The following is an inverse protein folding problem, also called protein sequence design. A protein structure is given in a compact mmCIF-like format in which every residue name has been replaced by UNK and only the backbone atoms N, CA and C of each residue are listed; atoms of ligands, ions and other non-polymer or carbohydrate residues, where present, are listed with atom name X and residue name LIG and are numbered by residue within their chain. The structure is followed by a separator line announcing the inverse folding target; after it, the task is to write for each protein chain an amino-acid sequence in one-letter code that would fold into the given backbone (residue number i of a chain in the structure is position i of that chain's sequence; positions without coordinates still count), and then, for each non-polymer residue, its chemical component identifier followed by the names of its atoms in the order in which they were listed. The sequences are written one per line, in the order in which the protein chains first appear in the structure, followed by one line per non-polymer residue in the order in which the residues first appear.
data_IF_021467987255
#
_entry.id   IF_021467987255
#
_cell.length_a   1.000
_cell.length_b   1.000
_cell.length_c   1.000
_cell.angle_alpha   90.00
_cell.angle_beta   90.00
_cell.angle_gamma   90.00
#
_symmetry.space_group_name_H-M   'P 1'
#
loop_
_entity.id
_entity.type
_entity.pdbx_description
1 polymer ?
#
# COMPACT_ATOMS: atom_id res chain seq x y z
N UNK A 1 1.80 -0.93 -11.59
CA UNK A 1 3.03 -0.78 -12.21
C UNK A 1 4.28 -1.73 -11.28
N UNK A 2 4.57 -0.90 -10.07
CA UNK A 2 5.54 -1.38 -9.32
C UNK A 2 5.93 -3.32 -9.55
N UNK A 3 5.11 -3.74 -9.15
CA UNK A 3 4.67 -5.56 -8.79
C UNK A 3 5.62 -5.82 -9.97
N UNK A 4 5.27 -5.65 -11.48
CA UNK A 4 5.95 -5.70 -12.83
C UNK A 4 7.56 -5.44 -12.61
N UNK A 5 7.81 -3.84 -12.54
CA UNK A 5 9.48 -4.09 -12.21
C UNK A 5 10.17 -4.74 -10.76
N UNK A 6 9.55 -4.68 -9.99
CA UNK A 6 9.74 -5.76 -9.15
C UNK A 6 9.89 -7.56 -9.44
N UNK A 7 8.80 -7.44 -9.58
CA UNK A 7 9.19 -8.70 -10.23
C UNK A 7 10.09 -9.08 -11.23
N UNK A 8 10.62 -8.25 -12.38
CA UNK A 8 11.62 -8.66 -13.51
C UNK A 8 13.07 -8.12 -12.45
N UNK A 9 12.96 -7.74 -11.44
CA UNK A 9 14.35 -7.59 -10.83
C UNK A 9 14.72 -8.71 -9.94
N UNK A 10 13.56 -9.42 -9.18
CA UNK A 10 13.41 -10.33 -8.01
C UNK A 10 13.19 -12.01 -8.48
N UNK A 11 13.31 -12.23 -10.05
CA UNK A 11 12.69 -13.45 -10.63
C UNK A 11 11.09 -14.08 -10.35
N UNK A 12 10.61 -13.38 -9.68
CA UNK A 12 9.32 -13.64 -9.29
C UNK A 12 8.05 -12.93 -9.55
N UNK A 13 7.36 -12.55 -10.78
CA UNK A 13 6.61 -11.92 -11.45
C UNK A 13 5.61 -12.35 -11.40
N UNK A 14 5.18 -13.29 -11.57
CA UNK A 14 3.34 -13.97 -10.60
C UNK A 14 3.10 -13.94 -9.41
N UNK A 15 3.63 -13.85 -8.43
CA UNK A 15 3.62 -13.38 -7.18
C UNK A 15 3.22 -11.78 -7.01
N UNK A 16 4.28 -11.49 -7.10
CA UNK A 16 4.23 -10.29 -7.38
C UNK A 16 3.64 -8.91 -7.92
N UNK A 17 3.20 -9.54 -9.28
CA UNK A 17 2.04 -8.93 -9.78
C UNK A 17 0.75 -9.26 -9.19
N UNK A 18 0.35 -10.34 -8.54
CA UNK A 18 -0.75 -10.52 -7.67
C UNK A 18 -0.84 -9.60 -6.13
N UNK A 19 -0.03 -9.44 -6.05
CA UNK A 19 0.47 -8.68 -4.60
C UNK A 19 -0.12 -7.17 -4.68
N UNK A 20 0.62 -6.60 -6.60
CA UNK A 20 0.64 -5.49 -6.75
C UNK A 20 -0.92 -5.19 -7.38
N UNK A 21 -1.48 -5.69 -7.55
CA UNK A 21 -3.09 -5.86 -7.91
C UNK A 21 -3.97 -6.07 -7.26
N UNK A 22 -3.78 -6.78 -5.93
CA UNK A 22 -4.54 -7.04 -4.47
C UNK A 22 -4.61 -5.23 -4.15
N UNK A 23 -3.30 -4.94 -3.85
CA UNK A 23 -3.14 -3.44 -3.15
C UNK A 23 -3.91 -2.31 -3.98
N UNK A 24 -3.63 -2.22 -5.20
CA UNK A 24 -4.10 -1.73 -6.38
C UNK A 24 -6.07 -1.85 -6.25
N UNK A 25 -6.00 -2.60 -6.42
CA UNK A 25 -7.82 -2.71 -6.12
C UNK A 25 -8.29 -2.19 -5.12
N UNK A 26 -7.61 -2.66 -4.19
CA UNK A 26 -8.00 -2.75 -2.39
C UNK A 26 -8.15 -1.50 -2.43
N UNK A 27 -7.54 -0.06 -2.60
CA UNK A 27 -7.13 0.99 -2.29
C UNK A 27 -7.94 2.16 -3.19
N UNK A 28 -8.81 1.42 -3.96
CA UNK A 28 -9.77 2.14 -5.49
C UNK A 28 -10.39 3.10 -5.37
N UNK A 29 -10.87 3.30 -3.88
CA UNK A 29 -11.47 4.09 -3.48
C UNK A 29 -10.89 5.37 -2.78
N UNK A 30 -9.61 5.18 -2.61
CA UNK A 30 -8.71 6.23 -1.68
C UNK A 30 -8.10 7.45 -2.80
N UNK A 31 -8.91 7.55 -3.77
CA UNK A 31 -8.99 8.76 -4.83
C UNK A 31 -8.41 10.07 -4.26
N UNK A 32 -7.62 10.87 -4.30
CA UNK A 32 -7.22 11.99 -3.80
C UNK A 32 -8.20 13.02 -4.22
N UNK A 33 -8.90 13.87 -3.20
CA UNK A 33 -9.68 14.98 -3.84
C UNK A 33 -10.01 16.02 -2.41
N UNK A 34 -9.76 17.11 -3.21
CA UNK A 34 -9.36 18.57 -2.62
C UNK A 34 -8.42 18.17 -1.34
N UNK A 35 -8.72 18.11 -0.21
CA UNK A 35 -7.91 18.47 1.05
C UNK A 35 -7.52 16.73 1.43
N UNK A 36 -8.18 16.06 1.39
CA UNK A 36 -8.40 14.41 1.35
C UNK A 36 -6.73 14.12 1.09
N UNK A 37 -6.05 13.52 2.07
CA UNK A 37 -4.78 12.67 1.92
C UNK A 37 -4.98 11.34 1.97
N UNK A 38 -4.78 10.56 0.75
CA UNK A 38 -5.24 9.10 0.89
C UNK A 38 -4.17 8.52 1.62
N UNK A 39 -4.31 7.56 2.56
CA UNK A 39 -3.43 6.29 2.59
C UNK A 39 -2.05 5.78 1.68
N UNK A 40 -1.16 6.16 1.74
CA UNK A 40 0.00 6.05 1.14
C UNK A 40 0.01 4.21 0.65
N UNK A 41 -0.39 4.53 -0.78
CA UNK A 41 -0.46 3.14 -1.15
C UNK A 41 0.86 2.05 -1.96
N UNK A 42 2.22 3.13 -1.86
CA UNK A 42 3.27 2.36 -1.93
C UNK A 42 4.30 1.96 -1.21
N UNK A 43 3.89 2.62 0.11
CA UNK A 43 4.61 1.58 1.52
C UNK A 43 4.08 0.17 1.54
N UNK A 44 2.89 0.11 1.65
CA UNK A 44 2.69 -1.09 1.83
C UNK A 44 2.92 -2.05 0.66
N UNK A 45 3.08 -1.71 -0.39
CA UNK A 45 2.71 -2.54 -1.61
C UNK A 45 4.77 -3.02 -1.73
N UNK A 46 5.56 -2.05 -1.28
CA UNK A 46 6.84 -2.26 -1.23
C UNK A 46 7.28 -2.99 -0.32
N UNK A 47 6.83 -2.76 0.97
CA UNK A 47 7.17 -3.78 1.63
C UNK A 47 6.35 -5.15 1.92
N UNK A 48 5.36 -5.47 1.65
CA UNK A 48 4.91 -6.54 0.89
C UNK A 48 5.86 -7.24 0.34
N UNK A 49 6.16 -6.69 -0.91
CA UNK A 49 7.07 -7.33 -1.90
C UNK A 49 8.53 -7.24 -1.24
N UNK A 50 9.25 -6.65 -0.66
CA UNK A 50 10.41 -7.02 -0.21
C UNK A 50 10.43 -8.09 0.86
N UNK A 51 9.39 -8.10 1.67
CA UNK A 51 9.51 -9.35 2.20
C UNK A 51 8.94 -10.92 1.91
N UNK A 52 7.89 -10.63 0.90
CA UNK A 52 7.43 -11.80 -0.26
C UNK A 52 8.95 -12.49 -0.27
N UNK A 53 9.98 -11.10 -1.14
CA UNK A 53 11.20 -11.93 -2.08
C UNK A 53 12.01 -12.42 -0.67
N UNK A 54 12.25 -11.38 0.68
CA UNK A 54 12.88 -12.11 1.55
C UNK A 54 12.45 -13.24 2.09
N UNK A 55 11.60 -13.82 2.65
CA UNK A 55 10.87 -15.20 3.16
C UNK A 55 10.66 -16.03 1.69
N UNK A 56 11.06 -15.96 0.25
CA UNK A 56 10.73 -16.85 -0.46
C UNK A 56 9.26 -17.44 -0.88
N UNK A 57 8.78 -16.86 -0.13
CA UNK A 57 7.01 -17.84 0.38
C UNK A 57 6.17 -17.16 -1.19
N UNK A 58 5.72 -17.97 -1.59
CA UNK A 58 5.11 -18.22 -3.31
C UNK A 58 3.45 -18.60 -2.58
N UNK A 59 3.23 -19.12 -1.50
CA UNK A 59 1.95 -19.71 -1.25
C UNK A 59 1.01 -18.36 -0.62
N UNK A 60 -0.15 -18.50 -1.20
CA UNK A 60 -1.24 -17.30 -1.03
C UNK A 60 -1.69 -17.42 0.63
N UNK A 61 -1.37 -18.39 1.54
CA UNK A 61 -1.45 -18.40 2.80
C UNK A 61 -0.53 -17.58 3.27
N UNK A 62 0.69 -17.72 2.88
CA UNK A 62 1.87 -16.83 3.79
C UNK A 62 1.45 -15.68 3.42
N UNK A 63 1.26 -15.28 2.00
CA UNK A 63 1.42 -13.78 1.80
C UNK A 63 0.55 -13.23 2.53
N UNK A 64 -0.62 -13.72 2.67
CA UNK A 64 -1.92 -13.12 3.28
C UNK A 64 -1.33 -12.46 4.41
N UNK A 65 -0.48 -13.34 5.18
CA UNK A 65 -0.24 -12.68 6.57
C UNK A 65 0.82 -11.50 6.61
N UNK A 66 1.30 -11.47 5.17
CA UNK A 66 2.30 -10.31 4.60
C UNK A 66 1.78 -9.15 4.59
N UNK A 67 0.61 -9.13 3.74
CA UNK A 67 -0.34 -8.48 2.97
C UNK A 67 -1.48 -7.73 4.29
N UNK A 68 -1.53 -8.57 5.24
CA UNK A 68 -2.28 -8.08 6.05
C UNK A 68 -1.31 -7.37 7.40
N UNK A 69 -0.21 -7.54 7.57
CA UNK A 69 0.51 -6.98 8.43
C UNK A 69 1.18 -5.91 7.39
N UNK A 70 0.68 -5.77 6.61
CA UNK A 70 1.61 -4.23 5.91
C UNK A 70 0.26 -3.01 5.74
N UNK A 71 -0.64 -3.74 5.73
CA UNK A 71 -2.09 -2.44 5.94
C UNK A 71 -1.76 -1.34 6.58
N UNK A 72 -1.50 -1.86 7.99
CA UNK A 72 -1.47 -0.32 9.17
C UNK A 72 -0.39 0.30 7.92
N UNK A 73 0.91 -0.08 7.54
CA UNK A 73 2.13 0.54 7.12
C UNK A 73 1.56 2.02 5.93
N UNK A 74 0.19 1.56 5.58
CA UNK A 74 -0.43 2.86 4.37
C UNK A 74 -0.86 3.98 5.16
N UNK A 75 -1.57 3.72 6.74
CA UNK A 75 -1.84 4.71 7.82
C UNK A 75 -0.06 5.67 8.20
N UNK A 76 0.28 5.02 8.07
CA UNK A 76 1.77 5.78 8.81
C UNK A 76 2.03 6.29 7.94
N UNK A 77 2.61 5.68 6.32
CA UNK A 77 3.30 6.55 5.51
C UNK A 77 2.37 7.55 5.53
N UNK A 78 0.68 7.53 5.03
CA UNK A 78 0.06 8.94 5.06
C UNK A 78 0.29 10.14 6.12
N UNK A 79 0.46 9.67 7.30
CA UNK A 79 0.87 10.36 8.46
C UNK A 79 2.24 11.32 7.93
N UNK A 80 3.29 10.23 7.74
CA UNK A 80 4.09 10.79 7.47
C UNK A 80 4.37 11.61 6.42
N UNK A 81 3.66 11.56 5.02
CA UNK A 81 3.74 12.40 3.76
C UNK A 81 2.89 13.98 4.35
N UNK A 82 1.88 14.00 5.78
CA UNK A 82 1.42 14.98 6.33
C UNK A 82 2.24 15.57 6.75
N UNK A 83 2.69 14.97 7.61
CA UNK A 83 3.73 16.04 8.54
C UNK A 83 5.09 16.48 7.20
N UNK A 84 5.08 15.69 6.06
CA UNK A 84 6.40 16.75 4.98
C UNK A 84 5.76 17.80 4.41
N UNK A 85 4.65 16.86 4.12
CA UNK A 85 3.47 18.83 3.87
C UNK A 85 3.61 19.93 4.28
N UNK A 86 3.11 19.57 5.51
CA UNK A 86 3.20 20.29 6.79
C UNK A 86 4.58 21.74 6.70
N UNK A 87 5.71 20.96 6.76
CA UNK A 87 7.17 21.76 6.70
C UNK A 87 7.67 22.18 5.31
N UNK A 88 6.94 21.72 4.57
CA UNK A 88 6.59 22.16 2.72
C UNK A 88 6.10 23.77 2.67
N UNK A 89 5.09 23.74 3.60
CA UNK A 89 4.18 24.55 3.85
C UNK A 89 5.19 26.09 4.59
N UNK A 90 5.92 25.91 5.35
CA UNK A 90 6.71 26.50 6.34
C UNK A 90 7.98 26.75 5.44
N UNK A 91 7.67 26.36 4.74
CA UNK A 91 9.46 26.54 3.57
C UNK A 91 8.61 27.81 2.54
N UNK A 92 7.31 27.21 1.68
CA UNK A 92 6.66 28.38 0.90
C UNK A 92 6.16 29.86 1.63
N UNK A 93 5.94 29.79 2.40
CA UNK A 93 5.26 30.73 3.47
C UNK A 93 6.75 32.05 3.23
N UNK A 94 7.89 31.38 3.59
CA UNK A 94 8.82 32.00 3.53
C UNK A 94 9.97 32.73 2.11
N UNK A 95 9.07 31.99 1.16
CA UNK A 95 9.21 32.27 -0.17
C UNK A 95 8.35 33.35 -0.88
N UNK A 96 7.26 33.13 -0.36
CA UNK A 96 6.24 34.69 -0.15
C UNK A 96 6.57 35.55 0.50
N UNK A 97 7.10 35.25 1.65
CA UNK A 97 7.81 36.59 1.96
C UNK A 97 8.91 37.35 1.08
N UNK A 98 9.77 36.03 0.83
CA UNK A 98 10.89 36.75 0.03
C UNK A 98 10.73 36.67 -1.56
N UNK A 99 9.88 36.71 -2.06
CA UNK A 99 9.33 37.35 -3.18
C UNK A 99 8.47 38.76 -3.25
N UNK A 100 7.78 39.11 -1.79
CA UNK A 100 7.36 40.09 -1.65
C UNK A 100 8.56 41.09 -0.92
N UNK A 101 9.59 40.87 -0.84
CA UNK A 101 11.28 41.65 -0.63
C UNK A 101 11.27 41.77 -1.68
N UNK A 102 12.13 41.54 -2.94
CA UNK A 102 12.29 41.86 -4.12
C UNK A 102 13.64 41.93 -4.52
N UNK A 103 14.13 40.45 -3.62
CA UNK A 103 15.71 40.71 -3.66
C UNK A 103 15.74 40.01 -5.51
N UNK A 104 16.20 40.46 -6.18
CA UNK A 104 16.32 39.79 -7.66
C UNK A 104 18.08 39.65 -7.78
N UNK A 105 18.21 38.32 -7.18
CA UNK A 105 19.22 37.50 -7.47
C UNK A 105 19.94 36.37 -6.88
N UNK A 106 19.00 36.07 -5.57
CA UNK A 106 19.33 35.18 -4.94
C UNK A 106 18.54 33.74 -5.62
N UNK A 107 19.93 32.60 -5.38
CA UNK A 107 18.95 31.67 -6.06
C UNK A 107 18.68 30.42 -4.73
N UNK A 108 18.14 31.08 -3.90
CA UNK A 108 17.01 30.94 -3.24
C UNK A 108 15.75 29.98 -3.20
N UNK A 109 15.29 29.73 -4.56
CA UNK A 109 13.83 29.22 -5.09
C UNK A 109 14.24 27.88 -5.49
N UNK A 110 15.70 27.63 -6.35
CA UNK A 110 16.10 26.73 -6.53
C UNK A 110 16.64 25.29 -5.38
N UNK A 111 17.39 26.79 -4.46
CA UNK A 111 17.63 25.22 -3.21
C UNK A 111 17.05 24.87 -2.38
N UNK A 112 15.69 25.65 -2.19
CA UNK A 112 14.47 25.52 -1.38
C UNK A 112 14.24 24.22 -2.19
N UNK A 113 13.79 24.14 -3.06
CA UNK A 113 13.40 22.99 -3.75
C UNK A 113 14.35 21.44 -3.74
N UNK A 114 15.67 22.00 -4.10
CA UNK A 114 16.65 20.96 -3.94
C UNK A 114 16.29 20.09 -2.59
N UNK A 115 16.58 20.63 -1.52
CA UNK A 115 16.79 20.80 -0.49
C UNK A 115 15.33 20.29 0.32
N UNK A 116 13.80 20.16 -0.37
CA UNK A 116 12.65 19.65 0.02
C UNK A 116 12.43 18.54 -1.11
N UNK A 117 13.62 18.21 -2.09
CA UNK A 117 13.58 16.76 -3.17
C UNK A 117 14.10 15.70 -2.37
N UNK A 118 15.44 16.37 -1.70
CA UNK A 118 16.52 15.41 -1.17
C UNK A 118 16.22 15.05 0.43
N UNK A 119 15.06 16.17 1.27
CA UNK A 119 14.43 15.59 2.72
C UNK A 119 13.01 14.84 2.95
N UNK A 120 12.59 14.99 1.46
CA UNK A 120 11.50 13.53 0.69
C UNK A 120 11.94 12.65 1.04
N UNK A 121 13.08 12.53 -0.03
CA UNK A 121 13.76 11.32 -0.65
C UNK A 121 14.36 10.46 0.76
N UNK A 122 15.33 10.93 1.67
CA UNK A 122 15.74 10.93 2.71
C UNK A 122 14.77 10.60 4.02
N UNK A 123 13.54 11.03 4.11
CA UNK A 123 12.32 10.56 5.11
C UNK A 123 11.75 9.40 4.64
N UNK A 124 11.46 9.56 3.34
CA UNK A 124 10.95 8.09 2.71
C UNK A 124 11.71 6.70 2.66
N UNK A 125 13.16 7.11 2.19
CA UNK A 125 13.97 6.20 2.27
C UNK A 125 13.99 5.55 4.13
N UNK A 126 14.72 6.75 4.96
CA UNK A 126 14.38 5.88 6.08
C UNK A 126 13.56 5.18 6.94
N UNK A 127 12.37 5.75 6.57
CA UNK A 127 10.49 5.19 6.71
C UNK A 127 10.89 3.45 6.01
N UNK A 128 10.55 3.82 4.49
CA UNK A 128 11.08 2.22 4.06
C UNK A 128 11.82 1.13 4.69
N UNK A 129 13.04 1.60 5.13
CA UNK A 129 13.87 0.24 6.07
C UNK A 129 13.69 0.48 6.99
N UNK A 130 13.26 1.12 7.80
CA UNK A 130 12.66 1.02 9.44
C UNK A 130 11.89 0.23 9.51
N UNK A 131 10.81 0.54 8.81
CA UNK A 131 8.93 0.26 9.01
C UNK A 131 9.25 -1.73 8.06
N UNK A 132 10.19 -2.05 6.77
CA UNK A 132 10.21 -3.11 6.57
C UNK A 132 11.26 -3.66 7.36
N UNK A 133 12.17 -3.32 8.06
CA UNK A 133 13.14 -4.26 9.23
C UNK A 133 12.47 -4.46 10.22
N UNK A 134 11.32 -3.59 10.90
CA UNK A 134 10.82 -4.07 11.78
C UNK A 134 9.51 -4.98 11.56
N UNK A 135 9.26 -4.96 10.33
CA UNK A 135 8.14 -6.09 10.06
C UNK A 135 8.63 -7.69 9.94
N UNK A 136 9.80 -7.70 9.19
CA UNK A 136 10.72 -8.19 8.71
C UNK A 136 10.64 -8.96 10.46
N UNK A 137 11.26 -8.55 11.22
CA UNK A 137 11.59 -8.73 12.38
C UNK A 137 10.34 -9.67 13.11
N UNK A 138 8.90 -8.76 13.50
CA UNK A 138 8.09 -9.22 13.82
C UNK A 138 7.25 -10.99 13.02
N UNK A 139 7.21 -10.59 11.66
CA UNK A 139 7.05 -11.72 10.58
C UNK A 139 7.92 -12.79 11.37
N UNK A 140 9.26 -12.92 11.13
CA UNK A 140 9.94 -13.79 11.39
C UNK A 140 10.00 -14.85 13.02
N UNK A 141 9.08 -14.03 14.24
CA UNK A 141 8.99 -14.27 15.51
C UNK A 141 7.58 -15.08 14.94
N UNK A 142 6.69 -14.31 14.48
CA UNK A 142 5.37 -14.90 14.33
C UNK A 142 5.43 -16.04 13.13
N UNK A 143 6.01 -16.52 12.34
CA UNK A 143 6.20 -17.61 11.51
C UNK A 143 6.85 -18.89 12.07
N UNK A 144 7.66 -18.21 13.04
CA UNK A 144 8.30 -19.34 13.84
C UNK A 144 7.57 -19.49 14.78
N UNK A 145 6.65 -19.47 15.82
CA UNK A 145 5.85 -19.47 16.57
C UNK A 145 4.25 -20.13 16.07
N UNK A 146 4.19 -19.42 14.92
CA UNK A 146 2.48 -19.80 14.52
C UNK A 146 2.74 -20.62 13.35
N UNK A 147 3.43 -20.74 12.58
CA UNK A 147 4.01 -21.73 11.03
C UNK A 147 2.94 -22.88 10.91
N UNK A 148 2.89 -23.91 12.14
CA UNK A 148 2.17 -25.09 11.65
C UNK A 148 0.77 -24.80 11.91
N UNK A 149 0.21 -23.86 12.53
CA UNK A 149 -1.46 -23.41 12.25
C UNK A 149 -1.80 -22.28 10.71
N UNK A 150 -0.37 -21.98 10.23
CA UNK A 150 -0.82 -21.26 8.93
C UNK A 150 -0.52 -22.08 8.13
N UNK A 151 0.34 -23.24 8.28
CA UNK A 151 0.02 -24.60 7.22
C UNK A 151 -1.27 -25.61 7.15
N UNK A 152 -1.94 -25.43 8.02
CA UNK A 152 -3.25 -25.74 8.16
C UNK A 152 -4.41 -25.51 7.93
N UNK A 153 -4.46 -23.68 7.52
CA UNK A 153 -5.23 -22.97 6.33
C UNK A 153 -5.50 -23.32 5.02
N UNK A 154 -6.69 -23.73 4.58
CA UNK A 154 -6.88 -23.64 2.87
C UNK A 154 -7.09 -22.38 2.30
N UNK A 155 -6.20 -21.78 2.24
CA UNK A 155 -5.92 -20.24 1.88
C UNK A 155 -5.79 -19.89 0.44
N UNK A 156 -6.57 -19.89 -0.60
CA UNK A 156 -6.67 -19.45 -2.07
C UNK A 156 -6.85 -18.05 -2.68
N UNK A 157 -5.69 -17.68 -3.15
CA UNK A 157 -5.83 -16.70 -3.88
C UNK A 157 -7.41 -16.16 -4.35
N UNK A 158 -7.98 -16.73 -4.58
CA UNK A 158 -9.46 -16.81 -5.11
C UNK A 158 -9.98 -15.59 -3.79
N UNK A 159 -10.06 -15.67 -2.29
CA UNK A 159 -10.18 -15.29 -1.20
C UNK A 159 -9.52 -13.91 -1.54
N UNK A 160 -8.52 -13.85 -1.59
CA UNK A 160 -7.41 -12.48 -1.44
C UNK A 160 -8.15 -11.62 -2.56
N UNK A 161 -8.51 -12.10 -3.93
CA UNK A 161 -9.49 -11.76 -5.00
C UNK A 161 -10.68 -10.79 -4.66
N UNK A 162 -11.57 -11.42 -3.97
CA UNK A 162 -12.61 -11.29 -2.89
C UNK A 162 -12.17 -10.22 -2.02
N UNK A 163 -11.05 -10.25 -1.07
CA UNK A 163 -10.97 -9.19 -0.23
C UNK A 163 -10.56 -7.61 -1.04
N UNK A 164 -9.78 -7.99 -2.09
CA UNK A 164 -9.64 -6.48 -2.86
C UNK A 164 -10.62 -6.35 -3.40
N UNK A 165 -11.29 -6.58 -4.32
CA UNK A 165 -12.56 -5.78 -4.87
C UNK A 165 -13.20 -5.41 -4.05
N UNK A 166 -13.68 -5.86 -2.29
CA UNK A 166 -14.54 -5.29 -1.42
C UNK A 166 -13.79 -3.73 -1.22
N UNK A 167 -12.62 -3.40 -2.07
CA UNK A 167 -12.35 -2.14 -1.98
C UNK A 167 -12.59 -0.86 -2.79
N UNK A 168 -12.83 -1.35 -3.94
CA UNK A 168 -12.87 -1.41 -5.01
C UNK A 168 -14.85 -0.71 -5.43
N UNK A 169 -15.25 -1.67 -4.34
CA UNK A 169 -16.92 -1.84 -4.21
C UNK A 169 -17.43 -0.67 -3.03
N UNK A 170 -16.60 -0.41 -2.19
CA UNK A 170 -16.49 0.53 -1.24
C UNK A 170 -16.73 1.94 -1.92
N UNK A 171 -15.37 2.43 -2.96
CA UNK A 171 -15.48 3.26 -4.00
C UNK A 171 -16.79 3.48 -4.39
N UNK A 172 -17.84 2.82 -4.87
CA UNK A 172 -18.91 3.18 -5.16
C UNK A 172 -20.44 3.82 -4.74
N UNK A 173 -19.67 3.83 -3.21
CA UNK A 173 -20.48 4.81 -2.10
C UNK A 173 -21.84 4.19 -2.66
N UNK A 174 -22.45 3.59 -3.01
CA UNK A 174 -24.29 3.50 -3.96
C UNK A 174 -24.29 2.10 -2.91
N UNK A 175 -25.36 2.50 -2.45
CA UNK A 175 -25.78 1.30 -1.24
C UNK A 175 -26.63 0.46 -2.55
N UNK A 176 -27.06 0.79 -3.49
CA UNK A 176 -27.64 -0.46 -4.35
C UNK A 176 -26.20 -1.10 -5.00
N UNK A 177 -25.34 -0.96 -5.68
CA UNK A 177 -24.18 -1.59 -5.77
C UNK A 177 -23.68 -2.91 -4.63
N UNK A 178 -23.62 -2.70 -3.36
CA UNK A 178 -23.23 -3.51 -2.31
C UNK A 178 -24.80 -4.60 -2.37
N UNK A 179 -26.04 -4.07 -2.49
CA UNK A 179 -27.02 -5.17 -2.16
C UNK A 179 -26.92 -6.13 -3.79
N UNK A 180 -26.61 -5.27 -5.03
CA UNK A 180 -26.22 -6.47 -6.42
C UNK A 180 -25.13 -7.30 -5.89
N UNK A 181 -23.83 -6.80 -4.96
CA UNK A 181 -22.60 -7.58 -5.01
C UNK A 181 -23.34 -8.93 -3.91
N UNK A 182 -24.00 -8.62 -2.71
CA UNK A 182 -24.03 -9.50 -1.83
C UNK A 182 -25.32 -10.51 -2.56
N UNK A 183 -26.17 -10.33 -3.31
CA UNK A 183 -27.33 -11.02 -4.30
C UNK A 183 -26.37 -11.94 -5.11
N UNK A 184 -25.30 -11.31 -5.79
CA UNK A 184 -24.42 -12.43 -6.71
C UNK A 184 -23.71 -13.61 -5.75
N UNK A 185 -23.10 -12.55 -4.74
CA UNK A 185 -22.25 -13.83 -3.89
C UNK A 185 -23.50 -14.95 -3.18
N UNK A 186 -24.60 -14.43 -2.63
CA UNK A 186 -25.41 -15.25 -1.88
C UNK A 186 -25.80 -16.34 -3.62
N UNK A 187 -26.15 -15.62 -5.11
CA UNK A 187 -26.62 -16.63 -5.60
C UNK A 187 -25.48 -17.72 -6.00
N UNK A 188 -24.28 -17.33 -6.33
CA UNK A 188 -23.23 -17.61 -7.07
C UNK A 188 -22.70 -19.03 -5.60
N UNK A 189 -23.10 -18.66 -4.60
CA UNK A 189 -22.68 -19.41 -3.51
C UNK A 189 -24.09 -20.78 -3.56
N UNK A 190 -24.95 -20.11 -3.85
CA UNK A 190 -26.38 -21.17 -4.18
C UNK A 190 -26.09 -21.76 -5.31
N UNK A 191 -25.17 -21.84 -6.32
CA UNK A 191 -25.24 -22.54 -7.57
C UNK A 191 -24.06 -23.61 -6.81
N UNK A 192 -22.79 -23.03 -6.36
CA UNK A 192 -22.08 -24.37 -5.90
C UNK A 192 -22.97 -25.29 -4.63
N UNK A 193 -23.60 -24.73 -3.76
CA UNK A 193 -24.18 -25.83 -2.65
C UNK A 193 -25.50 -26.71 -3.86
N UNK A 194 -26.22 -26.07 -4.81
CA UNK A 194 -26.76 -27.08 -5.49
C UNK A 194 -26.18 -27.60 -6.32
N UNK A 195 -25.11 -27.91 -6.46
CA UNK A 195 -23.95 -28.91 -7.20
C UNK A 195 -24.28 -28.48 -8.67
N UNK A 196 -24.34 -27.49 -9.29
CA UNK A 196 -24.61 -27.25 -10.53
C UNK A 196 -23.22 -26.86 -11.26
N UNK A 197 -22.30 -26.71 -10.45
CA UNK A 197 -20.68 -26.36 -10.47
C UNK A 197 -20.45 -27.04 -9.57
#
# INVERSE_FOLDING_TARGET
MVGALWGAVTGDVATSLKIAVFFELFWLDNIPAGTYIPPHILAPTFAALALTTSFAFTEARQVMVILLACLPLARIGAWMDYSLRQWHNRGHNKLIGWARKGKAGDQLPQKLVFRSILRTFVTSWLFFWTSTIILHYILCIFFHKWGPLVAGVDMKWSFLWIAASLGGLLALRLRKAYATFVFGVVLFGFFILAGII
#
